data_IF_768929845131
#
_entry.id   IF_768929845131
#
_cell.length_a   1.000
_cell.length_b   1.000
_cell.length_c   1.000
_cell.angle_alpha   90.00
_cell.angle_beta   90.00
_cell.angle_gamma   90.00
#
_symmetry.space_group_name_H-M   'P 1'
#
loop_
_entity.id
_entity.type
_entity.pdbx_description
1 polymer ?
#
# COMPACT_ATOMS: atom_id res chain seq x y z
N UNK A 1 -58.04 -34.12 47.50
CA UNK A 1 -56.38 -34.04 47.15
C UNK A 1 -56.51 -33.04 46.25
N UNK A 2 -56.43 -31.64 46.75
CA UNK A 2 -55.74 -30.99 47.55
C UNK A 2 -54.15 -31.09 47.58
N UNK A 3 -53.92 -29.88 47.10
CA UNK A 3 -52.33 -29.33 46.62
C UNK A 3 -52.14 -28.78 45.65
N UNK A 4 -52.01 -27.95 44.94
CA UNK A 4 -50.85 -26.69 45.08
C UNK A 4 -49.52 -26.53 44.56
N UNK A 5 -48.84 -25.56 44.16
CA UNK A 5 -47.32 -25.19 43.31
C UNK A 5 -47.05 -25.40 42.19
N UNK A 6 -47.06 -23.99 41.22
CA UNK A 6 -46.60 -22.98 41.32
C UNK A 6 -45.06 -22.96 41.54
N UNK A 7 -44.59 -22.75 40.60
CA UNK A 7 -43.19 -21.89 40.44
C UNK A 7 -43.19 -20.82 39.53
N UNK A 8 -43.70 -20.18 39.72
CA UNK A 8 -43.48 -18.91 38.93
C UNK A 8 -41.94 -18.76 38.53
N UNK A 9 -41.28 -17.80 37.60
CA UNK A 9 -39.95 -17.03 37.56
C UNK A 9 -39.86 -16.72 36.28
N UNK A 10 -40.33 -15.40 35.93
CA UNK A 10 -39.21 -14.14 35.24
C UNK A 10 -38.52 -14.59 34.13
N UNK A 11 -38.85 -14.04 33.27
CA UNK A 11 -37.68 -13.25 32.24
C UNK A 11 -37.01 -12.35 33.28
N UNK A 12 -35.73 -11.96 32.49
CA UNK A 12 -35.27 -11.08 31.99
C UNK A 12 -35.24 -10.54 30.41
N UNK A 13 -35.34 -9.04 30.74
CA UNK A 13 -34.86 -8.55 28.79
C UNK A 13 -33.41 -8.54 29.54
N UNK A 14 -32.32 -8.64 28.33
CA UNK A 14 -31.07 -7.69 28.29
C UNK A 14 -31.12 -8.20 26.17
N UNK A 15 -31.19 -7.10 25.56
CA UNK A 15 -30.70 -6.02 25.80
C UNK A 15 -30.06 -5.68 24.81
N UNK A 16 -29.43 -5.35 23.29
CA UNK A 16 -28.64 -5.51 21.88
C UNK A 16 -27.05 -4.80 22.46
N UNK A 17 -26.28 -5.18 22.01
CA UNK A 17 -24.90 -4.81 22.18
C UNK A 17 -24.08 -5.25 23.59
N UNK A 18 -22.51 -4.93 23.58
CA UNK A 18 -21.79 -4.32 22.53
C UNK A 18 -20.86 -5.52 21.61
N UNK A 19 -20.34 -4.96 20.55
CA UNK A 19 -18.58 -4.97 20.38
C UNK A 19 -18.00 -5.55 21.39
N UNK A 20 -17.20 -6.47 21.68
CA UNK A 20 -15.71 -6.67 21.93
C UNK A 20 -14.96 -6.70 20.67
N UNK A 21 -14.40 -5.89 20.67
CA UNK A 21 -13.01 -5.97 21.17
C UNK A 21 -12.36 -6.91 20.36
N UNK A 22 -11.70 -6.04 19.30
CA UNK A 22 -10.56 -5.74 19.07
C UNK A 22 -9.31 -6.35 19.78
N UNK A 23 -9.47 -7.60 19.31
CA UNK A 23 -7.97 -8.34 19.63
C UNK A 23 -6.90 -7.51 19.22
N UNK A 24 -6.19 -6.86 20.14
CA UNK A 24 -5.12 -6.59 20.17
C UNK A 24 -3.51 -7.48 20.22
N UNK A 25 -3.92 -8.59 19.99
CA UNK A 25 -2.99 -9.40 20.00
C UNK A 25 -3.07 -10.23 18.56
N UNK A 26 -3.65 -9.25 17.55
CA UNK A 26 -2.58 -9.87 15.94
C UNK A 26 -1.33 -9.11 17.07
N UNK A 27 -0.28 -9.60 16.79
CA UNK A 27 1.13 -9.05 16.78
C UNK A 27 1.36 -9.01 15.08
N UNK A 28 1.63 -7.91 14.93
CA UNK A 28 1.92 -7.09 12.93
C UNK A 28 2.76 -8.12 13.14
N UNK A 29 3.03 -9.52 12.41
CA UNK A 29 3.69 -10.15 12.78
C UNK A 29 4.48 -9.54 11.46
N UNK A 30 5.53 -9.01 11.55
CA UNK A 30 6.80 -7.97 10.96
C UNK A 30 7.05 -9.01 9.20
N UNK A 31 6.26 -9.40 8.40
CA UNK A 31 6.60 -10.06 7.52
C UNK A 31 7.63 -8.98 6.58
N UNK A 32 8.78 -9.42 6.10
CA UNK A 32 9.87 -8.85 5.42
C UNK A 32 9.18 -8.92 3.94
N UNK A 33 8.17 -9.57 3.32
CA UNK A 33 7.71 -9.13 2.44
C UNK A 33 6.76 -10.05 1.66
N UNK A 34 6.17 -10.25 0.51
CA UNK A 34 4.67 -10.67 0.13
C UNK A 34 4.89 -11.71 -1.37
N UNK A 35 4.69 -12.98 -1.10
CA UNK A 35 4.86 -14.00 -2.07
C UNK A 35 3.26 -14.54 -2.95
N UNK A 36 3.03 -14.01 -4.28
CA UNK A 36 2.36 -14.32 -4.96
C UNK A 36 1.89 -15.59 -5.56
N UNK A 37 1.59 -16.64 -4.98
CA UNK A 37 1.44 -18.05 -5.77
C UNK A 37 -0.12 -18.45 -6.09
N UNK A 38 -0.02 -18.98 -7.80
CA UNK A 38 -1.20 -19.42 -8.13
C UNK A 38 -2.00 -19.82 -7.66
N UNK A 39 -1.13 -21.26 -6.96
CA UNK A 39 -1.95 -22.24 -5.74
C UNK A 39 -1.73 -21.75 -4.54
N UNK A 40 -2.29 -22.46 -3.42
CA UNK A 40 -2.53 -22.88 -2.29
C UNK A 40 -1.50 -23.37 -1.89
N UNK A 41 -0.25 -22.99 -1.14
CA UNK A 41 0.88 -23.81 -0.78
C UNK A 41 1.17 -23.59 0.74
N UNK A 42 0.51 -24.25 1.61
CA UNK A 42 1.15 -24.23 2.50
C UNK A 42 1.92 -24.55 3.05
N UNK A 43 2.59 -25.37 2.61
CA UNK A 43 4.52 -25.75 3.06
C UNK A 43 5.31 -24.88 2.52
N UNK A 44 5.12 -23.58 1.95
CA UNK A 44 5.58 -22.16 1.60
C UNK A 44 5.88 -21.36 2.56
N UNK A 45 4.88 -21.39 3.55
CA UNK A 45 4.37 -20.41 4.67
C UNK A 45 5.16 -20.81 6.06
N UNK A 46 5.41 -22.66 5.74
CA UNK A 46 6.52 -23.44 6.82
C UNK A 46 7.57 -23.02 6.42
N UNK A 47 8.11 -22.72 5.65
CA UNK A 47 9.56 -23.04 5.09
C UNK A 47 10.15 -21.47 5.03
N UNK A 48 9.50 -20.31 4.68
CA UNK A 48 9.07 -18.95 4.88
C UNK A 48 8.27 -18.24 6.06
N UNK A 49 8.35 -18.24 6.99
CA UNK A 49 7.33 -17.37 7.89
C UNK A 49 7.63 -16.16 8.21
N UNK A 50 8.79 -15.73 7.72
CA UNK A 50 8.97 -14.28 7.66
C UNK A 50 7.81 -13.54 6.14
N UNK A 51 7.54 -14.45 5.46
CA UNK A 51 7.00 -13.91 3.85
C UNK A 51 5.58 -13.85 4.27
N UNK A 52 4.82 -12.98 3.56
CA UNK A 52 2.91 -13.26 3.84
C UNK A 52 2.81 -14.11 2.15
N UNK A 53 2.52 -15.02 2.24
CA UNK A 53 1.93 -16.32 1.62
C UNK A 53 0.45 -15.66 0.55
N UNK A 54 0.04 -15.27 -0.62
CA UNK A 54 -0.59 -14.94 -0.87
C UNK A 54 -1.17 -15.68 -2.12
N UNK A 55 -2.33 -16.57 -1.54
CA UNK A 55 -2.51 -16.95 -2.78
C UNK A 55 -3.62 -16.72 -3.73
N UNK A 56 -3.52 -16.68 -4.97
CA UNK A 56 -4.35 -16.54 -6.79
C UNK A 56 -5.79 -17.38 -6.95
N UNK A 57 -5.86 -18.49 -6.08
CA UNK A 57 -7.28 -19.57 -6.10
C UNK A 57 -7.89 -19.02 -5.46
N UNK A 58 -9.17 -18.41 -5.90
CA UNK A 58 -10.54 -18.12 -5.41
C UNK A 58 -11.21 -19.39 -5.18
N UNK A 59 -10.82 -19.65 -4.20
CA UNK A 59 -10.99 -21.12 -3.52
C UNK A 59 -13.00 -21.48 -3.98
N UNK A 60 -12.58 -22.70 -4.32
CA UNK A 60 -13.84 -23.37 -3.78
C UNK A 60 -13.29 -25.12 -4.74
N UNK A 61 -13.13 -26.10 -3.47
CA UNK A 61 -13.00 -27.34 -3.41
C UNK A 61 -13.65 -28.43 -4.80
N UNK A 62 -14.77 -27.94 -5.14
CA UNK A 62 -15.49 -28.63 -6.16
C UNK A 62 -14.95 -28.08 -7.49
N UNK A 63 -14.37 -27.79 -7.99
CA UNK A 63 -14.16 -28.04 -9.46
C UNK A 63 -13.16 -28.06 -9.95
N UNK A 64 -12.65 -29.24 -10.90
CA UNK A 64 -11.56 -30.12 -11.19
C UNK A 64 -10.21 -29.13 -11.12
N UNK A 65 -9.09 -29.61 -11.10
CA UNK A 65 -8.08 -28.64 -11.11
C UNK A 65 -7.27 -28.35 -12.47
N UNK A 66 -8.03 -28.91 -13.23
CA UNK A 66 -7.60 -28.27 -14.92
C UNK A 66 -8.05 -26.74 -14.98
N UNK A 67 -9.47 -26.51 -14.30
CA UNK A 67 -9.79 -25.51 -14.67
C UNK A 67 -9.29 -24.45 -13.39
N UNK A 68 -8.49 -24.84 -12.46
CA UNK A 68 -8.23 -23.94 -11.95
C UNK A 68 -6.90 -23.10 -12.34
N UNK A 69 -5.98 -23.63 -12.78
CA UNK A 69 -4.42 -22.92 -13.19
C UNK A 69 -4.67 -21.86 -14.51
N UNK A 70 -5.49 -21.69 -14.83
CA UNK A 70 -5.96 -20.57 -16.21
C UNK A 70 -6.75 -19.75 -15.47
N UNK A 71 -7.88 -19.79 -14.19
CA UNK A 71 -8.18 -19.08 -13.42
C UNK A 71 -7.74 -18.52 -12.62
N UNK A 72 -6.11 -18.69 -12.06
CA UNK A 72 -5.79 -18.43 -11.15
C UNK A 72 -4.77 -17.31 -11.55
N UNK A 73 -4.40 -17.75 -13.04
CA UNK A 73 -3.42 -16.71 -14.07
C UNK A 73 -4.06 -15.85 -14.25
N UNK A 74 -5.30 -15.57 -14.35
CA UNK A 74 -5.95 -14.52 -15.14
C UNK A 74 -6.58 -13.52 -13.22
N UNK A 75 -6.51 -14.21 -12.49
CA UNK A 75 -6.51 -13.14 -11.15
C UNK A 75 -5.44 -12.55 -10.95
N UNK A 76 -4.22 -13.32 -11.38
CA UNK A 76 -3.34 -12.63 -11.02
C UNK A 76 -2.98 -11.39 -11.91
N UNK A 77 -2.95 -12.03 -12.82
CA UNK A 77 -2.72 -10.62 -14.31
C UNK A 77 -3.95 -9.37 -13.80
N UNK A 78 -4.85 -9.32 -13.38
CA UNK A 78 -6.21 -8.65 -12.98
C UNK A 78 -5.50 -7.80 -11.62
N UNK A 79 -4.44 -8.36 -10.62
CA UNK A 79 -4.01 -8.01 -9.45
C UNK A 79 -3.01 -7.14 -10.12
N UNK A 80 -1.88 -7.36 -11.26
CA UNK A 80 -0.83 -7.09 -11.69
C UNK A 80 -1.24 -5.49 -12.34
N UNK A 81 -2.43 -5.38 -12.92
CA UNK A 81 -2.95 -4.68 -13.75
C UNK A 81 -3.38 -3.20 -12.46
N UNK A 82 -4.09 -3.56 -11.39
CA UNK A 82 -4.95 -2.78 -10.18
C UNK A 82 -3.83 -2.35 -9.93
N UNK A 83 -2.45 -3.40 -9.76
CA UNK A 83 -1.39 -2.60 -8.88
C UNK A 83 -0.75 -1.51 -9.72
N UNK A 84 -0.36 -2.06 -10.83
CA UNK A 84 0.34 -1.10 -11.85
C UNK A 84 -0.31 0.07 -11.66
N UNK A 85 -1.72 0.38 -11.52
CA UNK A 85 -2.86 1.34 -11.73
C UNK A 85 -2.44 2.23 -10.55
N UNK A 86 -2.36 1.68 -9.59
CA UNK A 86 -2.56 2.02 -8.25
C UNK A 86 -0.84 2.77 -8.05
N UNK A 87 -0.10 1.99 -8.44
CA UNK A 87 1.64 2.30 -8.22
C UNK A 87 1.70 3.57 -9.49
N UNK A 88 0.95 3.64 -10.50
CA UNK A 88 1.20 5.33 -11.73
C UNK A 88 0.63 6.12 -10.52
N UNK A 89 1.13 6.90 -9.99
CA UNK A 89 0.84 8.17 -9.71
C UNK A 89 1.36 9.16 -10.13
N UNK A 90 0.30 9.56 -10.74
CA UNK A 90 0.19 10.77 -11.89
C UNK A 90 1.42 11.99 -11.25
N UNK A 91 2.10 11.99 -10.02
CA UNK A 91 2.61 13.23 -9.63
C UNK A 91 3.92 12.68 -9.22
N UNK A 92 4.22 11.23 -9.11
CA UNK A 92 5.58 10.79 -8.98
C UNK A 92 7.24 11.50 -9.93
N UNK A 93 6.13 12.07 -11.14
CA UNK A 93 7.46 12.13 -12.46
C UNK A 93 7.33 13.38 -12.91
N UNK A 94 6.44 13.97 -12.31
CA UNK A 94 6.14 15.73 -12.46
C UNK A 94 7.59 16.46 -13.02
N UNK A 95 8.61 16.05 -12.28
CA UNK A 95 10.09 16.45 -12.10
C UNK A 95 11.06 15.71 -12.90
N UNK A 96 10.76 14.36 -12.93
CA UNK A 96 11.79 13.38 -13.56
C UNK A 96 11.94 14.08 -15.03
N UNK A 97 13.39 14.01 -15.45
CA UNK A 97 13.62 14.27 -16.83
C UNK A 97 13.72 13.15 -17.62
N UNK A 98 13.51 11.72 -17.17
CA UNK A 98 13.14 10.21 -17.93
C UNK A 98 11.81 10.59 -18.28
N UNK A 99 10.89 10.55 -17.56
CA UNK A 99 9.51 10.89 -17.95
C UNK A 99 8.75 11.74 -18.32
N UNK A 100 9.17 12.35 -19.55
CA UNK A 100 8.44 13.14 -20.73
C UNK A 100 7.21 12.51 -21.22
N UNK A 101 6.08 12.09 -20.86
CA UNK A 101 5.03 11.87 -21.19
C UNK A 101 3.99 13.00 -21.51
N UNK A 102 2.99 12.69 -21.77
CA UNK A 102 1.93 13.69 -21.95
C UNK A 102 1.64 14.14 -20.92
N UNK A 103 2.32 15.57 -20.11
CA UNK A 103 1.19 16.50 -19.29
C UNK A 103 0.63 17.15 -20.04
N UNK A 104 -0.68 17.03 -19.25
CA UNK A 104 -1.72 18.55 -19.25
C UNK A 104 -1.18 19.62 -19.40
N UNK A 105 -1.79 20.41 -19.70
CA UNK A 105 -1.64 22.01 -19.57
C UNK A 105 -1.53 22.64 -18.48
N UNK A 106 -2.11 22.49 -17.60
CA UNK A 106 -2.02 22.66 -16.11
C UNK A 106 -1.07 21.38 -15.43
N UNK A 107 -0.11 20.53 -15.14
CA UNK A 107 0.52 19.84 -15.40
C UNK A 107 1.96 20.71 -15.98
N UNK A 108 2.32 21.36 -17.04
CA UNK A 108 3.49 21.68 -17.80
C UNK A 108 3.18 23.45 -17.16
N UNK A 109 1.97 23.63 -16.60
CA UNK A 109 1.84 25.25 -15.99
C UNK A 109 3.09 24.73 -14.54
N UNK A 110 2.23 23.83 -13.47
CA UNK A 110 3.08 23.30 -12.37
C UNK A 110 4.24 22.80 -13.15
N UNK A 111 5.01 22.52 -13.31
CA UNK A 111 6.13 22.07 -14.00
C UNK A 111 7.02 23.12 -13.92
N UNK A 112 6.35 24.09 -14.71
CA UNK A 112 7.16 25.69 -14.94
C UNK A 112 7.22 26.14 -13.60
N UNK A 113 6.46 26.55 -12.90
CA UNK A 113 6.39 27.57 -11.50
C UNK A 113 7.63 26.54 -10.71
N UNK A 114 7.43 25.52 -10.43
CA UNK A 114 8.42 24.38 -9.77
C UNK A 114 9.72 24.34 -9.96
N UNK A 115 10.23 24.06 -11.49
CA UNK A 115 11.49 24.55 -11.81
C UNK A 115 11.82 25.84 -11.04
N UNK A 116 11.33 26.93 -11.80
CA UNK A 116 11.73 28.53 -11.44
C UNK A 116 11.88 28.43 -9.62
N UNK A 117 10.97 28.24 -9.20
CA UNK A 117 10.74 28.15 -7.60
C UNK A 117 12.42 27.39 -7.48
N UNK A 118 12.33 26.09 -7.75
CA UNK A 118 14.10 25.57 -7.27
C UNK A 118 15.07 26.24 -7.92
N UNK A 119 14.89 26.96 -8.23
CA UNK A 119 16.07 27.98 -9.34
C UNK A 119 16.01 29.39 -8.30
N UNK A 120 15.10 30.01 -7.87
CA UNK A 120 15.06 30.84 -7.50
C UNK A 120 15.54 30.35 -5.54
N UNK A 121 15.35 28.99 -4.81
CA UNK A 121 15.53 28.46 -4.13
C UNK A 121 17.81 28.30 -3.70
N UNK A 122 17.72 27.93 -5.00
CA UNK A 122 19.08 27.17 -5.34
C UNK A 122 19.75 28.33 -5.46
N UNK A 123 19.53 29.61 -5.75
CA UNK A 123 20.43 30.97 -5.54
C UNK A 123 20.01 31.69 -4.19
N UNK A 124 18.99 30.89 -3.10
CA UNK A 124 19.12 31.52 -2.30
C UNK A 124 19.39 31.01 -0.81
N UNK A 125 20.96 31.36 -0.28
CA UNK A 125 21.79 30.60 0.47
C UNK A 125 20.73 30.39 1.74
N UNK A 126 19.99 31.55 2.47
CA UNK A 126 19.60 31.84 3.72
C UNK A 126 17.94 30.83 3.76
N UNK A 127 17.64 30.50 2.62
CA UNK A 127 16.70 29.72 2.56
C UNK A 127 16.78 28.49 2.94
N UNK A 128 18.01 27.87 1.83
CA UNK A 128 18.21 26.24 2.43
C UNK A 128 18.83 26.21 4.03
N UNK A 129 19.25 26.71 4.77
CA UNK A 129 19.69 27.00 5.93
C UNK A 129 18.00 27.37 6.81
N UNK A 130 17.05 27.52 6.56
CA UNK A 130 16.19 27.33 7.06
C UNK A 130 15.36 25.72 7.79
N UNK A 131 14.67 25.98 8.59
CA UNK A 131 14.47 24.62 9.37
C UNK A 131 13.40 23.83 8.16
N UNK A 132 12.51 24.38 7.44
CA UNK A 132 11.81 24.37 6.56
C UNK A 132 12.03 23.36 5.50
N UNK A 133 13.62 23.80 5.13
CA UNK A 133 13.99 23.37 3.66
C UNK A 133 13.95 22.17 3.39
N UNK A 134 14.40 21.53 4.71
CA UNK A 134 14.25 19.63 4.85
C UNK A 134 12.47 18.99 4.04
N UNK A 135 11.70 19.62 3.95
CA UNK A 135 10.32 19.37 3.87
C UNK A 135 10.04 19.74 2.13
N UNK A 136 10.31 21.16 2.07
CA UNK A 136 10.55 21.16 0.66
C UNK A 136 11.36 20.49 -0.16
N UNK A 137 12.56 20.40 0.14
CA UNK A 137 13.35 19.52 -0.98
C UNK A 137 12.85 17.78 -0.40
N UNK A 138 12.10 17.09 0.14
CA UNK A 138 11.45 16.29 0.44
C UNK A 138 10.33 15.96 -0.65
N UNK A 139 9.78 17.28 -0.67
CA UNK A 139 8.10 17.16 -1.56
C UNK A 139 8.56 16.90 -2.68
N UNK A 140 9.79 18.18 -3.25
CA UNK A 140 10.63 17.97 -4.66
C UNK A 140 11.06 16.76 -4.81
N UNK A 141 11.76 16.01 -4.04
CA UNK A 141 12.46 14.48 -4.50
C UNK A 141 10.94 13.66 -5.00
N UNK A 142 9.97 14.17 -4.32
CA UNK A 142 8.88 12.72 -4.21
C UNK A 142 8.54 13.17 -5.36
N UNK A 143 8.38 14.80 -6.15
CA UNK A 143 8.11 15.19 -7.36
C UNK A 143 8.72 14.48 -8.66
N UNK A 144 9.79 13.66 -8.25
CA UNK A 144 11.07 13.77 -9.23
C UNK A 144 12.08 14.44 -9.76
N UNK A 145 12.12 15.23 -8.76
CA UNK A 145 13.56 15.96 -8.83
C UNK A 145 14.49 14.96 -8.24
N UNK A 146 15.96 14.88 -9.12
CA UNK A 146 16.78 13.52 -9.00
C UNK A 146 17.50 14.34 -8.11
N UNK A 147 18.30 13.56 -6.79
CA UNK A 147 18.84 13.56 -5.82
C UNK A 147 19.92 14.31 -6.12
N UNK A 148 20.50 15.66 -5.88
CA UNK A 148 21.76 16.36 -6.28
C UNK A 148 22.67 15.81 -5.51
N UNK A 149 23.36 14.91 -6.37
CA UNK A 149 24.58 13.70 -5.86
C UNK A 149 25.92 14.69 -6.22
N UNK A 150 25.78 16.04 -5.35
CA UNK A 150 27.32 16.76 -5.13
C UNK A 150 28.28 15.93 -5.08
N UNK A 151 28.67 14.79 -5.75
CA UNK A 151 29.79 14.07 -5.22
C UNK A 151 30.29 13.21 -7.06
N UNK A 152 30.11 14.07 -8.02
CA UNK A 152 31.30 14.12 -8.68
C UNK A 152 32.76 14.09 -7.59
N UNK A 153 32.99 12.65 -7.76
CA UNK A 153 34.84 12.67 -7.32
C UNK A 153 35.03 12.33 -8.28
N UNK A 154 36.39 13.64 -9.50
CA UNK A 154 36.93 12.93 -10.36
C UNK A 154 37.96 12.29 -10.04
N UNK A 155 38.18 11.10 -10.67
CA UNK A 155 38.78 9.91 -10.46
C UNK A 155 40.10 10.50 -10.93
N UNK A 156 41.12 11.19 -10.23
CA UNK A 156 42.52 11.36 -10.90
C UNK A 156 43.51 9.80 -10.48
#
# INVERSE_FOLDING_TARGET
>A
HDLTGEIAARSPRRGPMPASADDPSAETQSYFGSVLSLHNRPFLAELWPDVQCVPMDVTDVSTGEAWARPRCARQLEIFLDKLSLDASTTTRHLLDPNFSGEFNEEELALRRVLLQFQERLARNVAAKESLGYGVVADTLHRLGMPVSSDADEPYT
#
